data_IF_537753874112
#
_entry.id   IF_537753874112
#
_cell.length_a   1.000
_cell.length_b   1.000
_cell.length_c   1.000
_cell.angle_alpha   90.00
_cell.angle_beta   90.00
_cell.angle_gamma   90.00
#
_symmetry.space_group_name_H-M   'P 1'
#
loop_
_entity.id
_entity.type
_entity.pdbx_description
1 polymer ?
#
# COMPACT_ATOMS: atom_id res chain seq x y z
N UNK A 1 -9.25 11.23 1.01
CA UNK A 1 -9.02 11.52 -0.43
C UNK A 1 -10.28 10.05 -0.55
N UNK A 2 -10.96 10.36 -2.05
CA UNK A 2 -11.81 9.91 -2.24
C UNK A 2 -11.90 8.83 -3.54
N UNK A 3 -10.70 8.00 -3.21
CA UNK A 3 -9.89 7.42 -4.37
C UNK A 3 -10.81 5.52 -3.80
N UNK A 4 -10.89 4.91 -5.35
CA UNK A 4 -10.84 3.46 -4.70
C UNK A 4 -9.56 2.71 -4.72
N UNK A 5 -9.12 1.89 -3.49
CA UNK A 5 -7.81 1.25 -3.25
C UNK A 5 -8.46 -0.18 -3.01
N UNK A 6 -7.65 -1.11 -3.78
CA UNK A 6 -7.83 -2.72 -3.22
C UNK A 6 -6.65 -3.19 -2.76
N UNK A 7 -6.82 -4.38 -1.96
CA UNK A 7 -6.00 -5.30 -1.60
C UNK A 7 -5.85 -6.72 -2.80
N UNK A 8 -4.61 -6.46 -3.28
CA UNK A 8 -4.47 -7.34 -4.31
C UNK A 8 -3.13 -8.47 -4.12
N UNK A 9 -3.25 -9.17 -5.15
CA UNK A 9 -1.70 -10.16 -5.22
C UNK A 9 -1.93 -11.33 -4.08
N UNK A 10 -1.16 -11.28 -3.63
CA UNK A 10 0.00 -12.86 -2.63
C UNK A 10 -1.27 -12.58 -1.82
N UNK A 11 -1.03 -11.36 -0.83
CA UNK A 11 -1.91 -11.60 0.34
C UNK A 11 -3.76 -11.95 0.12
N UNK A 12 -4.47 -11.81 -0.85
CA UNK A 12 -5.65 -12.13 -1.61
C UNK A 12 -5.73 -13.69 -1.95
N UNK A 13 -4.75 -13.95 -2.82
CA UNK A 13 -4.30 -15.00 -2.66
C UNK A 13 -4.62 -16.63 -1.32
N UNK A 14 -3.71 -15.87 -0.55
CA UNK A 14 -3.14 -16.29 1.14
C UNK A 14 -4.40 -16.38 1.71
N UNK A 15 -5.07 -15.62 2.07
CA UNK A 15 -6.13 -15.10 2.60
C UNK A 15 -7.07 -15.94 2.06
N UNK A 16 -7.50 -16.59 0.88
CA UNK A 16 -8.34 -17.46 0.36
C UNK A 16 -8.19 -18.68 0.72
N UNK A 17 -6.55 -19.05 1.03
CA UNK A 17 -6.17 -20.47 1.20
C UNK A 17 -5.72 -20.70 2.54
N UNK A 18 -6.48 -19.77 3.25
CA UNK A 18 -6.24 -19.70 4.98
C UNK A 18 -4.79 -19.67 5.42
N UNK A 19 -3.84 -19.24 4.80
CA UNK A 19 -2.12 -18.91 4.73
C UNK A 19 -1.93 -17.76 5.43
N UNK A 20 -1.14 -17.57 6.18
CA UNK A 20 -0.42 -16.27 7.00
C UNK A 20 0.80 -15.69 5.84
N UNK A 21 -0.05 -13.96 5.74
CA UNK A 21 0.91 -13.47 4.71
C UNK A 21 1.41 -12.14 5.50
N UNK A 22 2.61 -11.84 5.56
CA UNK A 22 3.30 -10.78 6.18
C UNK A 22 3.36 -9.27 5.34
N UNK A 23 3.33 -9.47 4.38
CA UNK A 23 3.02 -8.49 3.44
C UNK A 23 1.51 -7.87 2.49
N UNK A 24 1.12 -6.79 2.20
CA UNK A 24 -0.39 -6.47 1.94
C UNK A 24 0.54 -5.71 0.82
N UNK A 25 0.02 -5.44 -0.66
CA UNK A 25 0.28 -4.66 -1.99
C UNK A 25 -1.30 -4.35 -1.86
N UNK A 26 -1.27 -2.97 -2.56
CA UNK A 26 -2.53 -2.13 -2.67
C UNK A 26 -2.14 -1.24 -3.76
N UNK A 27 -3.66 -1.80 -5.05
CA UNK A 27 -3.86 -0.61 -5.68
C UNK A 27 -4.39 0.38 -5.60
N UNK A 28 -4.57 1.67 -5.97
CA UNK A 28 -5.49 2.64 -6.07
C UNK A 28 -5.30 3.15 -7.28
N UNK A 29 -6.61 3.46 -7.55
CA UNK A 29 -7.13 4.01 -8.89
C UNK A 29 -7.03 5.38 -8.27
N UNK A 30 -5.33 6.10 -8.82
CA UNK A 30 -5.66 7.30 -8.74
C UNK A 30 -3.89 7.36 -8.01
N UNK A 31 -2.85 8.50 -7.54
CA UNK A 31 -1.93 8.39 -6.66
C UNK A 31 -1.56 7.41 -5.69
N UNK A 32 -1.04 6.38 -6.27
CA UNK A 32 -0.25 5.71 -4.97
C UNK A 32 0.42 6.28 -4.01
N UNK A 33 1.50 7.34 -4.57
CA UNK A 33 2.30 7.75 -3.85
C UNK A 33 2.20 9.02 -2.97
N UNK A 34 0.98 9.44 -3.12
CA UNK A 34 -0.07 10.42 -2.56
C UNK A 34 -0.79 9.57 -1.39
N UNK A 35 -1.46 8.42 -1.77
CA UNK A 35 -2.01 7.58 -0.46
C UNK A 35 -0.76 7.17 0.36
N UNK A 36 0.23 6.50 0.00
CA UNK A 36 1.01 6.19 0.86
C UNK A 36 1.78 7.52 1.85
N UNK A 37 1.93 8.33 1.44
CA UNK A 37 2.43 9.71 1.96
C UNK A 37 1.60 10.28 3.37
N UNK A 38 0.20 10.44 2.54
CA UNK A 38 -1.30 10.93 3.43
C UNK A 38 -1.44 9.64 4.94
N UNK A 39 -1.12 8.03 4.32
CA UNK A 39 -1.46 7.05 5.39
C UNK A 39 0.41 7.36 6.50
N UNK A 40 1.05 7.25 5.77
CA UNK A 40 2.44 7.25 6.83
C UNK A 40 2.27 8.82 7.78
N UNK A 41 1.52 9.81 7.05
CA UNK A 41 1.34 10.97 7.90
C UNK A 41 -0.03 10.68 9.25
N UNK A 42 -0.75 9.78 8.84
CA UNK A 42 -1.99 9.40 9.46
C UNK A 42 -1.03 8.53 10.55
N UNK A 43 -0.63 7.61 10.43
CA UNK A 43 0.18 6.46 11.29
C UNK A 43 1.17 6.90 12.61
N UNK A 44 1.83 8.33 11.88
CA UNK A 44 2.59 8.75 12.58
C UNK A 44 4.25 8.96 12.28
N UNK A 45 5.15 9.74 12.84
CA UNK A 45 6.26 10.35 12.29
C UNK A 45 7.20 9.38 12.20
N UNK A 46 7.39 8.23 12.63
CA UNK A 46 8.25 6.72 12.89
C UNK A 46 8.10 5.62 11.38
N UNK A 47 7.09 6.43 10.76
CA UNK A 47 6.50 5.42 9.12
C UNK A 47 6.98 6.15 8.17
N UNK A 48 7.77 6.14 7.33
CA UNK A 48 8.47 6.68 6.14
C UNK A 48 7.86 5.76 4.49
N UNK A 49 8.32 7.06 3.88
CA UNK A 49 7.59 6.14 2.53
C UNK A 49 8.80 6.18 1.51
N UNK A 50 9.36 5.31 1.27
CA UNK A 50 10.17 4.88 -0.41
C UNK A 50 9.22 5.13 -1.69
N UNK A 51 9.76 6.27 -1.83
CA UNK A 51 8.88 6.96 -3.40
C UNK A 51 10.01 5.88 -4.69
N UNK A 52 9.21 4.94 -5.73
CA UNK A 52 10.13 4.44 -7.26
C UNK A 52 8.92 5.20 -7.93
N UNK A 53 9.51 6.27 -8.07
CA UNK A 53 8.90 7.14 -9.03
C UNK A 53 8.40 6.60 -10.50
N UNK A 54 9.47 5.98 -11.24
CA UNK A 54 9.64 5.05 -12.59
C UNK A 54 8.70 4.18 -12.38
N UNK A 55 8.49 3.37 -11.39
CA UNK A 55 6.98 2.47 -11.53
C UNK A 55 5.66 2.92 -10.51
N UNK A 56 5.58 4.14 -10.64
CA UNK A 56 4.33 4.77 -9.70
C UNK A 56 4.28 4.28 -8.81
N UNK A 57 5.36 3.67 -7.91
CA UNK A 57 5.42 2.92 -6.57
C UNK A 57 5.45 3.86 -5.65
N UNK A 58 4.68 3.34 -4.40
CA UNK A 58 5.19 4.06 -3.38
C UNK A 58 5.89 2.44 -2.23
N UNK A 59 6.31 2.68 -1.31
CA UNK A 59 6.31 1.46 0.15
C UNK A 59 6.51 2.46 1.31
N UNK A 60 5.59 2.03 1.83
CA UNK A 60 5.19 2.50 3.71
C UNK A 60 6.44 1.18 4.53
N UNK A 61 7.61 2.18 5.07
CA UNK A 61 8.46 1.63 5.76
C UNK A 61 8.38 2.04 7.41
#
# INVERSE_FOLDING_TARGET
MNIPAFVIGGWVRDLLLNRTSKDIDIVAIGSGIELAERVAKKLGDQYHVNVYKNFGTAQLV
#
